data_IF_497496777102
#
_entry.id   IF_497496777102
#
_cell.length_a   1.000
_cell.length_b   1.000
_cell.length_c   1.000
_cell.angle_alpha   90.00
_cell.angle_beta   90.00
_cell.angle_gamma   90.00
#
_symmetry.space_group_name_H-M   'P 1'
#
loop_
_entity.id
_entity.type
_entity.pdbx_description
1 polymer ?
#
# COMPACT_ATOMS: atom_id res chain seq x y z
N UNK A 1 24.55 21.61 2.72
CA UNK A 1 23.89 20.29 2.45
C UNK A 1 22.60 19.91 2.02
N UNK A 2 22.96 19.36 1.26
CA UNK A 2 21.41 18.89 -0.23
C UNK A 2 20.68 17.76 0.68
N UNK A 3 19.28 18.74 1.17
CA UNK A 3 17.91 17.98 1.57
C UNK A 3 18.15 16.59 1.59
N UNK A 4 18.67 15.97 -0.23
CA UNK A 4 18.60 14.80 -0.38
C UNK A 4 19.92 13.65 0.18
N UNK A 5 20.84 14.08 0.72
CA UNK A 5 21.73 13.48 1.99
C UNK A 5 21.31 13.92 3.24
N UNK A 6 20.60 14.44 3.77
CA UNK A 6 20.14 14.38 5.34
C UNK A 6 18.88 13.01 4.68
N UNK A 7 18.00 12.56 3.80
CA UNK A 7 17.51 11.84 4.05
C UNK A 7 17.75 10.77 4.04
N UNK A 8 18.57 10.58 2.75
CA UNK A 8 19.98 8.87 2.58
C UNK A 8 20.30 8.50 3.99
N UNK A 9 20.84 9.74 4.55
CA UNK A 9 21.26 9.66 5.95
C UNK A 9 20.03 9.20 7.09
N UNK A 10 19.45 9.52 6.82
CA UNK A 10 18.26 9.13 7.89
C UNK A 10 17.70 10.23 8.39
N UNK A 11 18.36 11.22 8.36
CA UNK A 11 18.11 12.57 9.63
C UNK A 11 16.77 13.01 8.99
N UNK A 12 16.23 13.08 8.31
CA UNK A 12 14.77 13.70 7.43
C UNK A 12 14.14 12.73 7.05
N UNK A 13 12.75 12.68 8.24
CA UNK A 13 11.66 11.47 7.38
C UNK A 13 10.88 12.17 5.91
N UNK A 14 10.80 11.56 5.29
CA UNK A 14 10.19 12.13 4.18
C UNK A 14 8.77 11.49 4.23
N UNK A 15 8.33 13.26 4.07
CA UNK A 15 6.70 13.50 3.83
C UNK A 15 6.73 13.38 2.67
N UNK A 16 5.46 12.72 2.00
CA UNK A 16 5.31 11.93 0.67
C UNK A 16 3.97 13.11 0.41
N UNK A 17 3.85 13.85 -0.53
CA UNK A 17 2.86 14.36 -1.32
C UNK A 17 2.53 13.60 -2.96
N UNK A 18 1.94 12.26 -2.67
CA UNK A 18 1.38 11.51 -4.06
C UNK A 18 0.47 12.81 -4.85
N UNK A 19 0.94 13.17 -6.17
CA UNK A 19 0.53 14.50 -6.93
C UNK A 19 -0.67 13.88 -8.09
N UNK A 20 -0.51 12.12 -7.94
CA UNK A 20 -1.62 11.61 -9.01
C UNK A 20 -1.70 10.20 -8.39
N UNK A 21 -2.87 9.94 -8.12
CA UNK A 21 -3.38 8.76 -7.49
C UNK A 21 -4.04 7.76 -8.49
N UNK A 22 -3.97 6.95 -8.53
CA UNK A 22 -4.63 6.07 -9.16
C UNK A 22 -6.06 6.01 -9.24
N UNK A 23 -7.12 5.61 -9.23
CA UNK A 23 -8.38 6.11 -9.26
C UNK A 23 -9.54 5.21 -10.74
N UNK A 24 -8.87 4.28 -10.22
CA UNK A 24 -9.70 3.27 -11.30
C UNK A 24 -10.19 1.79 -11.09
N UNK A 25 -11.38 1.82 -11.32
CA UNK A 25 -12.12 0.59 -10.83
C UNK A 25 -11.87 -0.74 -11.01
N UNK A 26 -11.27 -1.75 -9.64
CA UNK A 26 -10.94 -2.89 -9.44
C UNK A 26 -9.40 -2.93 -9.17
N UNK A 27 -8.74 -1.67 -9.17
CA UNK A 27 -7.45 -1.99 -9.01
C UNK A 27 -7.30 -2.11 -7.61
N UNK A 28 -6.50 -3.28 -6.62
CA UNK A 28 -6.20 -3.36 -5.52
C UNK A 28 -5.21 -2.47 -5.22
N UNK A 29 -5.34 -1.50 -3.64
CA UNK A 29 -4.23 -0.63 -3.44
C UNK A 29 -3.80 -0.74 -1.90
N UNK A 30 -2.86 -0.97 -1.67
CA UNK A 30 -2.75 -0.65 0.26
C UNK A 30 -2.53 1.17 0.05
N UNK A 31 -3.37 1.84 1.02
CA UNK A 31 -3.55 3.04 1.47
C UNK A 31 -3.04 2.93 2.67
N UNK A 32 -2.20 3.93 3.23
CA UNK A 32 -1.45 4.20 4.21
C UNK A 32 -1.57 5.66 4.71
N UNK A 33 -2.45 6.16 5.48
CA UNK A 33 -2.16 7.54 6.02
C UNK A 33 -2.28 7.99 7.43
N UNK A 34 -1.09 9.08 8.03
CA UNK A 34 -0.35 9.17 8.93
C UNK A 34 -0.63 10.47 9.49
N UNK A 35 -1.08 10.55 11.31
CA UNK A 35 -0.55 11.86 11.69
C UNK A 35 0.22 12.73 11.28
N UNK A 36 0.08 14.01 11.73
CA UNK A 36 1.25 14.89 11.90
C UNK A 36 1.96 14.98 12.99
N UNK A 37 3.50 14.88 12.34
CA UNK A 37 4.53 14.64 13.52
C UNK A 37 4.65 13.06 14.16
N UNK A 38 4.83 12.54 15.20
CA UNK A 38 4.83 11.70 15.80
C UNK A 38 3.28 11.13 16.60
N UNK A 39 1.96 12.88 16.57
CA UNK A 39 1.00 12.32 17.43
C UNK A 39 -0.41 11.22 16.99
N UNK A 40 -0.84 10.54 18.26
CA UNK A 40 -1.36 9.64 18.00
C UNK A 40 -2.72 10.11 17.24
N UNK A 41 -2.96 9.32 16.32
CA UNK A 41 -4.48 9.35 15.67
C UNK A 41 -5.41 8.19 16.32
N UNK A 42 -5.44 7.92 17.40
CA UNK A 42 -6.63 7.22 18.33
C UNK A 42 -5.66 7.74 19.66
N UNK A 43 -6.41 7.70 20.58
CA UNK A 43 -6.55 8.24 21.83
C UNK A 43 -7.35 7.29 22.82
N UNK A 44 -8.45 6.73 22.36
CA UNK A 44 -9.14 6.17 23.51
C UNK A 44 -10.05 4.96 22.00
N UNK A 45 -10.78 4.16 22.89
CA UNK A 45 -10.96 2.99 22.00
C UNK A 45 -12.80 3.28 21.38
N UNK A 46 -12.93 4.56 21.63
CA UNK A 46 -14.08 5.24 21.08
C UNK A 46 -13.58 5.50 19.67
N UNK A 47 -12.15 6.26 19.29
CA UNK A 47 -11.89 6.80 18.17
C UNK A 47 -11.58 5.85 16.92
N UNK A 48 -11.26 4.48 18.18
CA UNK A 48 -10.91 3.11 16.81
C UNK A 48 -12.15 2.60 16.31
N UNK A 49 -13.10 3.10 16.86
CA UNK A 49 -14.41 2.39 16.50
C UNK A 49 -15.42 3.49 16.15
N UNK A 50 -14.86 4.58 16.04
CA UNK A 50 -15.90 5.55 15.07
C UNK A 50 -14.54 5.59 13.52
N UNK A 51 -13.35 5.09 13.70
CA UNK A 51 -13.16 5.37 12.35
C UNK A 51 -13.11 3.48 11.59
N UNK A 52 -13.70 2.97 12.64
CA UNK A 52 -14.31 1.47 12.07
C UNK A 52 -15.52 1.75 11.39
N UNK A 53 -16.72 2.41 11.84
CA UNK A 53 -18.43 3.20 11.72
C UNK A 53 -18.06 3.69 10.46
N UNK A 54 -16.94 4.75 10.55
CA UNK A 54 -16.38 5.39 9.41
C UNK A 54 -16.22 4.85 7.80
N UNK A 55 -15.31 3.89 8.53
CA UNK A 55 -14.48 3.05 6.99
C UNK A 55 -15.93 2.32 6.57
N UNK A 56 -16.68 1.30 7.55
CA UNK A 56 -17.95 0.52 6.83
C UNK A 56 -18.63 1.28 5.96
N UNK A 57 -18.78 2.90 6.47
CA UNK A 57 -20.06 3.67 5.84
C UNK A 57 -19.29 4.01 4.59
N UNK A 58 -18.05 4.60 4.65
CA UNK A 58 -17.12 5.11 3.53
C UNK A 58 -17.49 3.59 2.27
N UNK A 59 -17.01 2.80 2.74
CA UNK A 59 -17.22 1.66 1.68
C UNK A 59 -18.34 1.12 1.03
N UNK A 60 -19.73 0.89 1.77
CA UNK A 60 -20.95 1.19 1.37
C UNK A 60 -21.33 2.37 0.03
N UNK A 61 -20.87 3.39 1.14
CA UNK A 61 -21.72 4.95 -0.09
C UNK A 61 -20.82 5.22 -0.94
N UNK A 62 -19.19 4.73 -0.93
CA UNK A 62 -18.34 4.79 -2.35
C UNK A 62 -18.38 3.02 -2.94
N UNK A 63 -18.80 2.26 -2.75
CA UNK A 63 -18.38 1.01 -3.39
C UNK A 63 -17.25 0.65 -3.36
N UNK A 64 -16.44 0.35 -2.30
CA UNK A 64 -15.30 0.30 -2.04
C UNK A 64 -15.21 -1.36 -1.71
N UNK A 65 -13.99 -2.37 -2.19
CA UNK A 65 -14.34 -3.89 -1.50
C UNK A 65 -12.66 -3.47 -0.49
N UNK A 66 -12.90 -3.45 0.68
CA UNK A 66 -12.02 -4.05 1.54
C UNK A 66 -11.07 -5.23 1.96
N UNK A 67 -10.32 -5.37 1.61
CA UNK A 67 -9.30 -7.03 2.21
C UNK A 67 -9.05 -6.53 3.35
N UNK A 68 -8.02 -6.03 3.40
CA UNK A 68 -7.99 -5.61 5.04
C UNK A 68 -7.15 -4.01 5.83
N UNK A 69 -7.38 -4.42 6.90
CA UNK A 69 -6.94 -2.95 7.43
C UNK A 69 -6.05 -3.56 8.94
N UNK A 70 -5.43 -2.07 9.35
CA UNK A 70 -5.08 -2.35 10.60
C UNK A 70 -4.69 -0.53 10.94
N UNK A 71 -5.59 -0.49 12.24
CA UNK A 71 -5.44 0.92 12.91
C UNK A 71 -4.23 0.66 13.83
N UNK A 72 -2.83 1.72 13.30
CA UNK A 72 -1.95 1.61 14.80
C UNK A 72 -2.08 3.10 15.17
N UNK A 73 -1.43 3.33 16.36
CA UNK A 73 -1.79 4.73 17.20
C UNK A 73 -1.40 5.39 16.06
N UNK A 74 -0.43 5.75 15.37
CA UNK A 74 -0.43 7.00 14.56
C UNK A 74 -0.38 7.17 13.13
N UNK A 75 -0.86 5.97 12.88
CA UNK A 75 -1.15 5.87 11.53
C UNK A 75 -2.20 4.38 10.96
N UNK A 76 -2.41 4.37 9.84
CA UNK A 76 -3.33 3.75 9.48
C UNK A 76 -2.85 2.37 8.05
N UNK A 77 -3.37 1.71 8.00
CA UNK A 77 -3.19 0.91 7.00
C UNK A 77 -4.57 0.07 6.10
N UNK A 78 -4.84 0.22 4.92
CA UNK A 78 -5.66 -0.10 4.16
C UNK A 78 -5.72 -1.01 2.81
N UNK A 79 -6.18 -1.99 2.55
CA UNK A 79 -5.98 -2.80 1.58
C UNK A 79 -7.46 -2.75 0.55
N UNK A 80 -7.46 -2.24 -0.27
CA UNK A 80 -9.16 -2.01 -0.63
C UNK A 80 -9.22 -2.23 -2.51
N UNK A 81 -10.25 -1.96 -2.95
CA UNK A 81 -10.29 -1.12 -4.47
C UNK A 81 -11.77 -0.84 -4.40
N UNK A 82 -11.80 0.34 -5.23
CA UNK A 82 -13.12 1.10 -5.63
C UNK A 82 -13.74 -0.28 -6.94
N UNK A 83 -14.85 0.13 -6.67
CA UNK A 83 -15.62 -0.83 -8.19
C UNK A 83 -16.25 -0.01 -9.06
N UNK A 84 -15.75 1.24 -8.27
CA UNK A 84 -15.80 3.14 -9.36
C UNK A 84 -14.78 3.94 -9.49
N UNK A 85 -14.38 5.22 -10.13
CA UNK A 85 -13.58 5.29 -10.69
C UNK A 85 -13.77 6.91 -9.19
N UNK A 86 -14.00 6.50 -8.03
CA UNK A 86 -14.13 7.58 -7.01
C UNK A 86 -13.29 7.22 -5.99
N UNK A 87 -12.07 7.14 -5.58
CA UNK A 87 -11.29 6.09 -4.46
C UNK A 87 -11.21 7.73 -3.81
N UNK A 88 -10.97 8.80 -4.54
CA UNK A 88 -10.13 9.76 -4.40
C UNK A 88 -11.09 10.49 -3.30
N UNK A 89 -11.77 10.68 -3.56
CA UNK A 89 -13.37 11.46 -2.83
C UNK A 89 -13.66 10.56 -1.92
N UNK A 90 -13.88 8.75 -1.87
CA UNK A 90 -13.81 8.35 -0.45
C UNK A 90 -13.04 8.09 0.46
N UNK A 91 -11.68 8.46 0.00
CA UNK A 91 -10.67 8.74 0.75
C UNK A 91 -10.55 10.20 1.19
N UNK A 92 -11.01 10.92 0.68
CA UNK A 92 -11.01 12.56 1.05
C UNK A 92 -12.23 12.98 1.91
N UNK A 93 -13.27 12.24 1.95
CA UNK A 93 -14.59 12.08 2.87
C UNK A 93 -14.08 11.78 4.24
N UNK A 94 -13.54 9.81 4.04
CA UNK A 94 -13.30 9.72 5.47
C UNK A 94 -12.40 10.14 6.57
N UNK A 95 -10.96 10.33 5.60
CA UNK A 95 -9.96 11.13 6.31
C UNK A 95 -10.41 12.87 6.47
N UNK A 96 -11.35 13.24 6.78
CA UNK A 96 -11.90 14.22 6.65
C UNK A 96 -12.90 14.51 7.84
N UNK A 97 -13.72 13.61 7.08
CA UNK A 97 -14.87 13.71 8.50
C UNK A 97 -14.24 12.67 9.90
N UNK A 98 -13.30 11.99 10.30
CA UNK A 98 -12.50 11.37 10.85
C UNK A 98 -12.04 12.88 11.58
N UNK A 99 -10.90 13.31 10.35
CA UNK A 99 -10.25 14.98 11.12
C UNK A 99 -11.31 15.73 12.16
N UNK A 100 -12.21 16.15 11.76
CA UNK A 100 -13.27 17.07 12.08
C UNK A 100 -13.85 16.52 13.09
N UNK A 101 -13.98 15.55 13.62
CA UNK A 101 -14.04 14.34 14.65
C UNK A 101 -13.47 14.66 16.11
N UNK A 102 -12.14 14.13 15.17
CA UNK A 102 -10.32 14.45 16.52
C UNK A 102 -10.64 15.46 16.92
N UNK A 103 -10.49 16.12 16.22
CA UNK A 103 -10.07 18.00 16.41
C UNK A 103 -11.14 18.15 17.26
N UNK A 104 -12.39 18.17 17.17
CA UNK A 104 -13.43 18.45 17.66
C UNK A 104 -13.28 18.77 19.31
N UNK A 105 -13.23 16.62 19.13
CA UNK A 105 -13.44 16.13 20.81
C UNK A 105 -12.49 16.31 21.49
N UNK A 106 -11.14 16.49 20.70
CA UNK A 106 -9.93 17.20 21.77
C UNK A 106 -9.67 18.29 21.96
N UNK A 107 -10.44 19.44 21.12
CA UNK A 107 -10.65 20.72 21.06
C UNK A 107 -8.56 20.83 19.94
N UNK A 108 -8.62 20.43 19.54
CA UNK A 108 -7.24 20.18 18.63
C UNK A 108 -7.27 21.41 17.73
N UNK A 109 -6.30 22.13 17.11
CA UNK A 109 -5.73 23.25 16.33
C UNK A 109 -5.35 22.81 15.20
N UNK A 110 -5.37 23.24 13.72
CA UNK A 110 -4.56 22.51 12.97
C UNK A 110 -4.54 21.34 12.48
N UNK A 111 -3.88 20.32 11.46
CA UNK A 111 -3.67 19.12 10.30
C UNK A 111 -3.93 18.18 11.71
N UNK A 112 -4.85 17.18 11.26
CA UNK A 112 -4.80 15.83 12.22
C UNK A 112 -3.67 15.43 11.30
N UNK A 113 -3.78 15.28 10.12
CA UNK A 113 -2.97 14.38 9.10
C UNK A 113 -1.49 14.78 8.24
N UNK A 114 -0.63 14.41 8.17
CA UNK A 114 1.06 15.12 7.72
C UNK A 114 1.04 15.31 6.37
N UNK A 115 -0.48 14.65 6.43
CA UNK A 115 -0.33 15.03 4.18
C UNK A 115 -1.43 14.27 3.61
N UNK A 116 -1.69 14.13 2.16
CA UNK A 116 -2.54 13.32 1.53
C UNK A 116 -1.89 11.41 2.21
N UNK A 117 -3.03 10.42 2.04
CA UNK A 117 -3.24 9.45 2.03
C UNK A 117 -1.63 8.72 1.02
N UNK A 118 -1.11 8.14 1.27
CA UNK A 118 -0.35 7.34 0.10
C UNK A 118 -0.70 6.11 0.23
N UNK A 119 -0.69 5.99 -1.56
CA UNK A 119 -1.06 4.62 -2.30
C UNK A 119 0.18 3.67 -3.02
N UNK A 120 -0.41 2.62 -2.65
CA UNK A 120 0.91 1.97 -3.65
C UNK A 120 0.04 0.69 -4.12
N UNK A 121 0.08 0.15 -5.52
CA UNK A 121 -1.09 -0.58 -6.22
C UNK A 121 -0.34 -1.80 -6.28
N UNK A 122 -1.25 -2.75 -5.68
CA UNK A 122 -1.28 -4.40 -5.82
C UNK A 122 -0.88 -4.58 -7.14
N UNK A 123 0.47 -5.24 -7.95
CA UNK A 123 0.61 -5.16 -8.96
C UNK A 123 0.67 -6.61 -9.74
N UNK A 124 0.57 -7.59 -8.82
CA UNK A 124 0.61 -9.04 -8.64
C UNK A 124 -0.32 -9.68 -7.47
N UNK A 125 -0.31 -10.99 -7.60
CA UNK A 125 -1.08 -12.06 -6.15
C UNK A 125 -0.16 -11.90 -5.51
N UNK A 126 1.57 -12.36 -5.81
CA UNK A 126 2.47 -11.70 -4.79
C UNK A 126 2.50 -10.53 -4.07
N UNK A 127 2.72 -9.74 -5.15
CA UNK A 127 2.49 -8.24 -4.44
C UNK A 127 1.48 -8.03 -2.88
N UNK A 128 0.23 -8.63 -3.64
CA UNK A 128 -1.20 -8.21 -2.82
C UNK A 128 -1.02 -9.02 -1.66
N UNK A 129 -0.63 -10.47 -1.63
CA UNK A 129 -0.18 -11.51 -0.61
C UNK A 129 0.11 -10.61 0.86
N UNK A 130 1.28 -10.25 0.00
CA UNK A 130 2.38 -9.37 0.82
C UNK A 130 2.34 -8.61 1.73
N UNK A 131 1.35 -7.96 0.86
CA UNK A 131 0.59 -6.12 1.21
C UNK A 131 -0.30 -6.79 2.82
N UNK A 132 -1.25 -8.11 2.74
CA UNK A 132 -1.72 -8.11 3.50
C UNK A 132 -1.57 -8.60 4.78
N UNK A 133 -0.31 -9.58 4.61
CA UNK A 133 0.50 -9.91 5.61
C UNK A 133 1.17 -9.13 6.08
N UNK A 134 1.67 -7.95 5.54
CA UNK A 134 2.42 -6.77 5.90
C UNK A 134 1.47 -5.77 7.15
N UNK A 135 0.54 -5.62 6.75
CA UNK A 135 -0.40 -5.11 7.50
C UNK A 135 -0.85 -5.29 8.51
N UNK A 136 -1.36 -6.97 8.66
CA UNK A 136 -1.29 -7.91 10.15
C UNK A 136 -0.18 -7.99 10.50
N UNK A 137 1.05 -7.86 10.26
CA UNK A 137 2.50 -7.93 11.08
C UNK A 137 3.07 -6.93 11.63
N UNK A 138 1.89 -5.78 11.44
CA UNK A 138 2.43 -3.93 11.41
C UNK A 138 2.93 -3.88 12.79
N UNK A 139 1.41 -4.54 13.86
CA UNK A 139 1.55 -4.40 15.36
C UNK A 139 2.53 -5.45 15.84
N UNK A 140 2.82 -6.52 15.63
CA UNK A 140 4.07 -7.35 16.10
C UNK A 140 5.25 -6.07 15.84
N UNK A 141 5.62 -6.09 14.81
CA UNK A 141 6.65 -5.50 13.96
C UNK A 141 6.79 -4.03 15.00
N UNK A 142 6.13 -3.20 15.09
CA UNK A 142 6.01 -2.54 16.12
C UNK A 142 6.40 -2.51 17.72
N UNK A 143 5.94 -3.78 18.13
CA UNK A 143 6.35 -4.12 19.50
C UNK A 143 5.05 -3.47 20.20
N UNK A 144 3.97 -3.69 19.57
CA UNK A 144 2.54 -3.39 20.60
C UNK A 144 2.25 -4.19 20.89
N UNK A 145 2.27 -5.64 20.38
CA UNK A 145 1.75 -7.22 20.94
C UNK A 145 2.84 -8.20 20.22
N UNK A 146 2.72 -9.05 21.21
CA UNK A 146 3.81 -10.45 20.63
C UNK A 146 3.11 -10.97 19.78
N UNK A 147 1.85 -11.78 19.87
CA UNK A 147 1.49 -12.02 18.67
C UNK A 147 0.68 -10.99 17.36
N UNK A 148 0.62 -11.15 16.44
CA UNK A 148 -0.04 -10.00 15.66
C UNK A 148 -2.02 -10.71 15.85
N UNK A 149 -2.22 -11.63 16.09
CA UNK A 149 -3.70 -12.17 16.16
C UNK A 149 -4.18 -11.63 17.51
N UNK A 150 -3.51 -11.06 18.29
CA UNK A 150 -3.94 -10.18 19.97
C UNK A 150 -4.15 -8.76 19.24
N UNK A 151 -4.16 -8.30 17.99
CA UNK A 151 -4.02 -6.88 17.88
C UNK A 151 -5.81 -6.88 17.46
N UNK A 152 -6.40 -6.36 18.49
CA UNK A 152 -7.92 -6.33 18.35
C UNK A 152 -8.68 -5.14 17.27
N UNK A 153 -7.39 -4.23 16.85
CA UNK A 153 -7.78 -2.95 16.20
C UNK A 153 -7.01 -3.18 14.73
N UNK A 154 -7.25 -4.34 13.94
CA UNK A 154 -6.73 -5.03 12.87
C UNK A 154 -8.11 -6.30 12.18
N UNK A 155 -7.76 -6.26 10.68
CA UNK A 155 -8.73 -7.40 10.82
C UNK A 155 -8.00 -9.03 10.42
N UNK A 156 -7.14 -8.74 10.72
CA UNK A 156 -6.56 -10.38 11.44
C UNK A 156 -7.46 -11.36 11.99
N UNK A 157 -8.42 -11.36 12.83
CA UNK A 157 -9.26 -12.42 13.50
C UNK A 157 -10.18 -13.09 12.13
N UNK A 158 -10.36 -11.81 11.06
CA UNK A 158 -10.83 -12.41 10.01
C UNK A 158 -10.47 -13.50 8.97
N UNK A 159 -9.32 -13.74 9.26
CA UNK A 159 -8.43 -14.40 8.40
C UNK A 159 -7.87 -15.86 9.03
N UNK A 160 -8.11 -15.73 10.27
CA UNK A 160 -7.29 -16.89 11.43
C UNK A 160 -8.19 -17.60 11.97
N UNK A 161 -9.28 -16.64 12.20
CA UNK A 161 -10.65 -17.72 13.07
C UNK A 161 -11.69 -18.14 12.15
N UNK A 162 -11.87 -19.47 12.26
CA UNK A 162 -12.66 -20.04 11.10
C UNK A 162 -14.30 -19.84 11.34
N UNK A 163 -14.55 -19.13 13.00
CA UNK A 163 -15.64 -18.74 13.21
C UNK A 163 -15.96 -17.33 13.03
N UNK A 164 -15.38 -16.55 12.56
CA UNK A 164 -15.58 -14.90 12.44
C UNK A 164 -16.67 -14.22 11.90
N UNK A 165 -16.95 -13.65 12.19
CA UNK A 165 -18.71 -12.87 12.40
C UNK A 165 -18.43 -12.54 10.55
N UNK A 166 -19.64 -12.26 10.25
CA UNK A 166 -19.55 -11.59 8.61
C UNK A 166 -19.13 -10.21 8.93
N UNK A 167 -18.01 -9.64 8.04
CA UNK A 167 -17.38 -7.62 8.13
C UNK A 167 -18.09 -7.33 6.71
N UNK A 168 -17.73 -5.96 7.03
CA UNK A 168 -17.19 -5.32 5.76
C UNK A 168 -16.55 -5.61 5.02
N UNK A 169 -15.27 -6.20 5.40
CA UNK A 169 -14.04 -6.48 4.94
C UNK A 169 -14.72 -8.43 3.86
N UNK A 170 -13.70 -7.98 3.18
CA UNK A 170 -13.87 -9.35 2.44
C UNK A 170 -12.13 -10.38 2.67
N UNK A 171 -11.68 -11.31 3.27
CA UNK A 171 -10.69 -11.94 3.52
C UNK A 171 -10.79 -12.62 2.50
N UNK A 172 -11.68 -13.04 1.58
CA UNK A 172 -11.38 -14.11 0.47
C UNK A 172 -10.85 -14.18 -0.48
N UNK A 173 -11.09 -12.80 -1.02
CA UNK A 173 -9.76 -12.79 -2.20
C UNK A 173 -8.42 -13.11 -2.27
N UNK A 174 -7.68 -12.78 -0.74
CA UNK A 174 -6.59 -12.92 -0.15
C UNK A 174 -6.16 -14.52 0.28
N UNK A 175 -7.33 -15.23 1.05
CA UNK A 175 -7.67 -16.03 1.16
C UNK A 175 -7.06 -17.55 0.09
N UNK A 176 -8.33 -16.92 -0.98
CA UNK A 176 -7.80 -18.23 -2.07
C UNK A 176 -7.29 -18.05 -3.03
N UNK A 177 -6.09 -17.32 -2.91
CA UNK A 177 -4.91 -17.07 -3.51
C UNK A 177 -4.11 -18.27 -3.21
N UNK A 178 -4.38 -18.81 -1.63
CA UNK A 178 -3.70 -19.53 -0.92
C UNK A 178 -4.24 -21.07 -1.26
N UNK A 179 -5.67 -21.20 -1.05
CA UNK A 179 -6.31 -22.39 -1.58
C UNK A 179 -7.84 -22.15 -1.57
N UNK A 180 -8.37 -22.82 -2.52
CA UNK A 180 -10.14 -22.50 -2.44
C UNK A 180 -10.79 -23.45 -1.44
N UNK A 181 -10.25 -24.16 -0.84
CA UNK A 181 -10.96 -24.20 0.37
C UNK A 181 -10.79 -23.65 1.68
N UNK A 182 -11.63 -22.98 2.07
CA UNK A 182 -11.30 -21.74 2.84
C UNK A 182 -10.64 -21.99 4.47
N UNK A 183 -10.66 -23.41 5.01
CA UNK A 183 -10.04 -23.62 6.00
C UNK A 183 -8.81 -24.33 5.71
N UNK A 184 -8.78 -24.34 4.69
CA UNK A 184 -6.67 -24.68 4.29
C UNK A 184 -6.22 -23.16 3.86
N UNK A 185 -6.97 -22.42 3.26
CA UNK A 185 -6.41 -20.93 2.92
C UNK A 185 -5.94 -19.94 4.41
N UNK A 186 -6.96 -20.46 5.40
CA UNK A 186 -6.33 -20.08 6.87
C UNK A 186 -5.07 -20.34 7.59
N UNK A 187 -5.34 -21.85 7.36
CA UNK A 187 -3.75 -22.25 7.95
C UNK A 187 -2.73 -22.45 7.40
N UNK A 188 -2.68 -22.00 5.95
CA UNK A 188 -1.39 -21.54 4.65
C UNK A 188 -1.70 -19.70 5.32
N UNK A 189 -2.13 -18.79 5.80
CA UNK A 189 -2.10 -17.70 6.23
C UNK A 189 -1.47 -17.38 7.27
N UNK A 190 -1.64 -18.95 8.48
CA UNK A 190 -1.55 -18.39 9.64
C UNK A 190 0.36 -18.98 10.10
N UNK A 191 0.60 -20.10 8.77
CA UNK A 191 1.69 -20.58 8.78
C UNK A 191 2.72 -19.29 8.12
N UNK A 192 2.05 -18.34 7.07
CA UNK A 192 2.44 -17.40 6.59
C UNK A 192 3.04 -16.02 7.28
N UNK A 193 2.37 -15.81 8.52
CA UNK A 193 2.31 -14.36 9.23
C UNK A 193 3.37 -15.22 10.18
N UNK A 194 3.27 -16.63 11.02
CA UNK A 194 4.44 -16.86 11.53
C UNK A 194 5.96 -16.59 10.79
N UNK A 195 5.94 -17.33 9.92
CA UNK A 195 7.49 -17.02 9.25
C UNK A 195 7.47 -15.19 9.24
N UNK A 196 6.60 -14.93 8.40
CA UNK A 196 6.41 -13.59 8.59
C UNK A 196 7.03 -12.43 9.73
N UNK A 197 6.40 -12.74 10.98
CA UNK A 197 7.30 -12.51 12.26
C UNK A 197 8.67 -12.34 12.19
N UNK A 198 9.02 -13.67 12.23
CA UNK A 198 10.59 -13.99 12.04
C UNK A 198 11.67 -13.50 11.02
N UNK A 199 11.18 -12.41 10.03
CA UNK A 199 11.26 -11.93 9.25
C UNK A 199 11.95 -10.21 9.76
N UNK A 200 13.16 -10.15 10.00
CA UNK A 200 13.80 -8.78 10.43
C UNK A 200 13.01 -7.93 9.31
N UNK A 201 12.22 -6.88 9.75
CA UNK A 201 11.95 -6.06 8.48
C UNK A 201 12.63 -4.74 8.75
N UNK A 202 13.38 -4.53 9.47
CA UNK A 202 14.44 -3.64 9.97
C UNK A 202 13.88 -2.06 9.89
N UNK A 203 14.01 -1.14 10.50
CA UNK A 203 13.53 0.28 10.33
C UNK A 203 12.58 0.33 8.99
N UNK A 204 12.43 -0.59 8.31
CA UNK A 204 12.00 -0.46 6.55
C UNK A 204 10.71 -0.39 6.49
N UNK A 205 10.11 -0.49 7.74
CA UNK A 205 8.72 -0.10 7.87
C UNK A 205 7.74 1.05 6.65
N UNK A 206 8.83 1.91 6.76
CA UNK A 206 8.10 3.25 6.17
C UNK A 206 8.67 3.86 4.65
N UNK A 207 9.80 2.80 4.47
CA UNK A 207 9.64 3.00 2.56
C UNK A 207 9.10 2.21 1.77
N UNK A 208 9.26 3.09 0.15
CA UNK A 208 8.18 2.77 -0.44
C UNK A 208 8.36 1.16 -1.16
N UNK A 209 9.12 0.05 -1.00
CA UNK A 209 10.00 -0.90 -1.42
C UNK A 209 9.57 -1.82 -0.38
N UNK A 210 9.12 -1.66 0.97
CA UNK A 210 8.90 -2.02 2.11
C UNK A 210 8.21 -3.58 1.87
N UNK A 211 6.99 -3.23 1.12
CA UNK A 211 6.09 -4.52 1.20
C UNK A 211 6.89 -5.72 -0.19
N UNK A 212 7.56 -5.10 -0.79
CA UNK A 212 8.10 -5.69 -2.26
C UNK A 212 9.42 -6.39 -1.44
N UNK A 213 10.73 -5.69 -0.62
CA UNK A 213 11.20 -6.10 -0.03
C UNK A 213 10.87 -7.29 1.02
N UNK A 214 9.85 -7.12 1.67
CA UNK A 214 9.23 -7.97 2.82
C UNK A 214 8.76 -9.61 1.84
N UNK A 215 7.81 -9.42 0.88
CA UNK A 215 7.76 -10.52 0.06
C UNK A 215 8.62 -11.57 -0.75
N UNK A 216 9.58 -10.42 -0.85
CA UNK A 216 10.53 -11.02 -1.16
C UNK A 216 10.92 -12.13 -0.71
N UNK A 217 11.77 -11.74 0.49
CA UNK A 217 12.25 -12.62 1.68
C UNK A 217 11.19 -13.31 2.10
N UNK A 218 9.67 -13.53 2.09
CA UNK A 218 9.43 -14.47 2.73
C UNK A 218 8.66 -15.30 1.25
N UNK A 219 8.90 -14.55 -0.08
CA UNK A 219 8.92 -15.84 -0.83
C UNK A 219 10.50 -17.02 -1.08
N UNK A 220 11.35 -16.12 -0.65
CA UNK A 220 12.69 -16.94 -0.40
C UNK A 220 12.84 -18.24 0.89
N UNK A 221 11.67 -17.84 1.70
CA UNK A 221 11.33 -18.84 2.63
C UNK A 221 10.44 -20.09 2.02
N UNK A 222 9.55 -19.75 1.40
CA UNK A 222 8.53 -20.60 1.28
C UNK A 222 8.52 -20.39 -0.30
N UNK A 223 9.03 -20.91 -1.43
CA UNK A 223 9.26 -20.95 -2.60
C UNK A 223 8.24 -21.67 -3.37
N UNK A 224 7.81 -23.06 -2.52
CA UNK A 224 6.51 -23.76 -3.21
C UNK A 224 5.10 -22.87 -3.35
N UNK A 225 4.77 -22.26 -1.41
CA UNK A 225 3.79 -21.47 -1.96
C UNK A 225 3.96 -20.54 -2.87
N UNK A 226 4.34 -19.21 -3.05
CA UNK A 226 4.55 -18.21 -3.98
C UNK A 226 4.46 -18.51 -5.11
N UNK A 227 5.64 -19.60 -5.71
CA UNK A 227 5.11 -20.57 -7.04
C UNK A 227 3.30 -20.90 -7.37
N UNK A 228 2.98 -21.49 -5.90
CA UNK A 228 1.64 -21.81 -6.58
C UNK A 228 0.61 -20.64 -6.17
N UNK A 229 0.94 -19.32 -6.14
CA UNK A 229 0.56 -18.28 -6.13
C UNK A 229 0.60 -17.63 -7.49
N UNK A 230 1.71 -17.48 -8.02
CA UNK A 230 1.70 -17.35 -9.28
C UNK A 230 1.20 -18.03 -10.31
N UNK A 231 1.20 -19.36 -10.34
CA UNK A 231 0.70 -20.70 -11.55
C UNK A 231 -1.53 -19.86 -11.20
N UNK A 232 -1.90 -19.65 -10.30
CA UNK A 232 -3.14 -19.55 -10.53
C UNK A 232 -3.93 -18.07 -11.53
N UNK A 233 -4.74 -18.00 -11.79
CA UNK A 233 -5.12 -16.66 -12.95
C UNK A 233 -5.00 -15.79 -11.80
N UNK A 234 -3.84 -14.15 -12.69
CA UNK A 234 -3.68 -13.26 -11.83
C UNK A 234 -5.47 -12.65 -11.52
N UNK A 235 -5.29 -12.56 -10.42
CA UNK A 235 -6.33 -11.46 -9.26
C UNK A 235 -6.75 -9.76 -10.04
N UNK A 236 -5.12 -9.74 -9.96
CA UNK A 236 -4.68 -8.06 -9.97
C UNK A 236 -4.64 -7.39 -10.99
N UNK A 237 -4.57 -7.98 -12.24
CA UNK A 237 -4.54 -7.12 -12.95
C UNK A 237 -5.40 -6.89 -14.28
N UNK A 238 -7.31 -5.90 -13.37
CA UNK A 238 -8.54 -5.74 -14.10
C UNK A 238 -8.03 -4.50 -15.65
N UNK A 239 -6.77 -3.96 -15.51
CA UNK A 239 -6.39 -2.97 -16.99
C UNK A 239 -5.95 -3.53 -17.93
N UNK A 240 -4.93 -5.23 -17.69
CA UNK A 240 -4.52 -5.51 -18.71
C UNK A 240 -2.88 -4.84 -18.92
N UNK A 241 -2.47 -4.19 -17.13
CA UNK A 241 -1.51 -3.47 -17.29
C UNK A 241 0.15 -4.25 -16.91
N UNK A 242 0.90 -4.87 -17.67
CA UNK A 242 1.56 -5.47 -17.41
C UNK A 242 3.17 -5.03 -16.88
N UNK A 243 2.54 -4.89 -15.05
CA UNK A 243 3.63 -4.38 -14.14
C UNK A 243 5.01 -5.05 -13.94
N UNK A 244 6.04 -4.32 -14.49
CA UNK A 244 7.08 -5.17 -14.95
C UNK A 244 7.72 -5.40 -13.39
N UNK A 245 8.33 -6.32 -12.59
CA UNK A 245 9.46 -6.27 -11.54
C UNK A 245 10.24 -4.85 -11.38
N UNK A 246 10.64 -4.68 -10.07
CA UNK A 246 11.33 -3.62 -10.11
C UNK A 246 12.61 -3.83 -10.63
N UNK A 247 13.24 -5.05 -10.57
CA UNK A 247 14.28 -5.47 -10.83
C UNK A 247 14.51 -5.32 -12.78
N UNK A 248 13.26 -6.03 -13.57
CA UNK A 248 13.02 -5.96 -14.87
C UNK A 248 12.71 -4.23 -14.83
N UNK A 249 12.61 -3.28 -14.36
CA UNK A 249 12.10 -2.15 -14.20
C UNK A 249 13.33 -1.03 -14.18
N UNK A 250 14.47 -1.48 -13.82
CA UNK A 250 15.76 -0.95 -13.28
C UNK A 250 17.09 -1.77 -14.74
N UNK A 251 16.47 -2.54 -15.08
CA UNK A 251 17.04 -2.99 -15.90
C UNK A 251 16.81 -2.09 -17.24
N UNK A 252 15.67 -1.82 -17.63
CA UNK A 252 14.83 -0.82 -18.76
C UNK A 252 14.97 0.15 -18.56
N UNK A 253 15.51 0.94 -17.24
CA UNK A 253 16.08 2.08 -16.86
C UNK A 253 17.39 2.18 -17.20
N UNK A 254 18.25 1.21 -16.65
CA UNK A 254 19.67 1.24 -17.33
C UNK A 254 19.98 1.53 -19.09
N UNK A 255 19.14 0.37 -19.61
CA UNK A 255 18.99 0.40 -21.20
C UNK A 255 18.65 1.83 -21.78
N UNK A 256 17.53 2.31 -20.82
CA UNK A 256 17.13 3.58 -21.90
C UNK A 256 18.55 4.38 -21.86
N UNK A 257 19.15 4.79 -20.47
CA UNK A 257 20.19 5.63 -19.86
C UNK A 257 21.78 5.48 -21.19
N UNK A 258 21.91 3.64 -21.12
CA UNK A 258 22.71 3.60 -22.53
C UNK A 258 22.77 3.97 -23.68
N UNK A 259 21.61 3.71 -23.80
CA UNK A 259 20.87 4.44 -25.53
C UNK A 259 20.74 5.88 -25.43
N UNK A 260 21.30 6.66 -25.88
CA UNK A 260 21.02 8.31 -26.12
C UNK A 260 19.72 8.49 -27.06
N UNK A 261 18.61 7.79 -26.57
CA UNK A 261 17.48 8.27 -27.54
C UNK A 261 17.15 9.50 -27.14
N UNK A 262 17.29 10.16 -28.50
CA UNK A 262 16.57 11.58 -28.68
C UNK A 262 15.09 12.13 -28.28
N UNK A 263 14.51 13.29 -28.40
CA UNK A 263 13.27 13.63 -28.14
C UNK A 263 12.68 12.84 -29.26
N UNK A 264 12.84 11.50 -29.91
CA UNK A 264 11.94 10.80 -30.52
C UNK A 264 10.59 10.57 -30.21
N UNK A 265 9.19 10.28 -30.43
CA UNK A 265 7.95 9.87 -30.31
C UNK A 265 8.19 8.31 -29.72
N UNK A 266 8.99 8.12 -30.45
CA UNK A 266 8.50 6.05 -29.53
C UNK A 266 9.77 6.27 -27.73
N UNK A 267 10.86 8.00 -28.23
CA UNK A 267 11.45 7.88 -26.73
C UNK A 267 10.19 8.23 -25.97
N UNK A 268 9.97 9.35 -25.55
CA UNK A 268 8.96 10.05 -24.96
C UNK A 268 7.85 8.71 -25.15
N UNK A 269 7.09 8.06 -25.70
CA UNK A 269 6.32 6.76 -25.21
C UNK A 269 6.99 5.44 -24.22
N UNK A 270 8.45 5.38 -24.79
CA UNK A 270 9.09 4.60 -23.55
C UNK A 270 9.49 5.36 -22.01
N UNK A 271 9.24 6.61 -21.97
CA UNK A 271 9.89 7.24 -21.49
C UNK A 271 8.74 7.27 -20.35
N UNK A 272 7.39 7.48 -20.86
CA UNK A 272 6.13 7.82 -20.38
C UNK A 272 5.88 6.13 -19.62
N UNK A 273 6.22 4.87 -20.20
CA UNK A 273 5.43 3.69 -20.12
C UNK A 273 6.10 3.55 -18.44
N UNK A 274 7.34 3.95 -18.45
CA UNK A 274 8.17 3.53 -17.53
C UNK A 274 8.06 4.64 -16.12
N UNK A 275 7.59 5.74 -16.50
CA UNK A 275 7.23 6.89 -15.22
C UNK A 275 5.72 6.38 -14.97
N UNK A 276 4.71 5.97 -15.77
CA UNK A 276 3.36 5.31 -15.13
C UNK A 276 3.78 3.68 -14.34
N UNK A 277 4.77 3.31 -15.07
CA UNK A 277 5.38 2.15 -13.90
C UNK A 277 5.48 2.26 -12.24
N UNK A 278 6.55 3.32 -12.29
CA UNK A 278 7.06 3.54 -11.31
C UNK A 278 6.16 4.27 -10.27
N UNK A 279 5.30 5.16 -11.13
CA UNK A 279 4.09 5.91 -10.20
C UNK A 279 3.02 5.08 -9.90
N UNK A 280 2.79 3.74 -10.24
CA UNK A 280 1.93 2.42 -10.14
C UNK A 280 2.32 2.29 -8.40
N UNK A 281 3.45 1.92 -8.50
CA UNK A 281 4.18 1.89 -7.20
C UNK A 281 4.20 2.50 -6.38
N UNK A 282 3.86 3.78 -6.60
CA UNK A 282 3.98 4.93 -5.32
C UNK A 282 4.84 5.88 -5.86
N UNK A 283 6.00 5.50 -6.34
CA UNK A 283 7.16 6.26 -6.62
C UNK A 283 6.69 7.78 -6.58
N UNK A 284 7.77 8.65 -6.04
CA UNK A 284 7.14 10.40 -6.37
C UNK A 284 8.13 10.60 -7.61
N UNK A 285 7.66 11.81 -8.22
CA UNK A 285 8.17 12.37 -9.44
C UNK A 285 9.07 12.64 -9.22
N UNK A 286 9.74 12.97 -7.80
CA UNK A 286 11.05 13.54 -7.68
C UNK A 286 12.14 12.20 -7.91
N UNK A 287 12.49 11.08 -7.08
CA UNK A 287 12.34 9.83 -7.07
C UNK A 287 12.26 9.63 -8.90
N UNK A 288 11.33 9.35 -9.23
CA UNK A 288 11.53 8.60 -10.88
C UNK A 288 12.39 9.53 -11.98
N UNK A 289 12.71 11.23 -11.51
CA UNK A 289 13.22 12.36 -12.12
C UNK A 289 14.33 11.46 -11.90
N UNK A 290 15.11 11.62 -10.92
CA UNK A 290 16.50 10.73 -10.76
C UNK A 290 16.37 9.95 -11.05
N UNK A 291 15.47 8.33 -11.08
CA UNK A 291 15.87 7.20 -11.79
C UNK A 291 16.35 7.37 -12.86
N UNK A 292 15.40 8.36 -14.04
CA UNK A 292 15.58 7.83 -15.34
C UNK A 292 16.13 8.93 -16.26
N UNK A 293 17.37 10.01 -14.99
CA UNK A 293 18.06 10.82 -15.30
C UNK A 293 17.54 11.85 -15.90
N UNK A 294 16.19 12.10 -15.61
CA UNK A 294 15.44 13.58 -15.90
C UNK A 294 15.12 14.52 -15.29
N UNK A 295 15.17 15.81 -15.57
CA UNK A 295 14.34 16.51 -14.92
C UNK A 295 13.13 16.60 -14.58
N UNK A 296 12.34 17.09 -13.53
CA UNK A 296 11.58 16.78 -12.31
C UNK A 296 10.18 17.53 -13.69
N UNK A 297 10.64 18.44 -14.31
CA UNK A 297 9.59 18.89 -15.22
C UNK A 297 9.63 18.29 -16.37
N UNK A 298 10.09 17.68 -16.97
CA UNK A 298 9.98 16.50 -18.20
C UNK A 298 9.01 15.23 -17.61
N UNK A 299 9.13 14.76 -16.43
CA UNK A 299 8.16 14.01 -15.89
C UNK A 299 7.02 15.04 -16.62
N UNK A 300 6.53 15.67 -15.40
CA UNK A 300 5.64 16.69 -15.66
C UNK A 300 4.65 16.87 -16.71
N UNK A 301 5.69 17.48 -18.10
CA UNK A 301 5.48 17.16 -19.20
C UNK A 301 5.09 16.49 -20.03
N UNK A 302 5.95 15.20 -19.99
CA UNK A 302 4.97 13.99 -20.17
C UNK A 302 3.74 13.26 -19.63
N UNK A 303 3.56 13.42 -18.80
CA UNK A 303 2.20 13.06 -18.21
C UNK A 303 1.37 14.14 -18.59
N UNK A 304 1.37 14.92 -18.69
CA UNK A 304 0.75 16.15 -18.97
C UNK A 304 -0.10 16.30 -20.62
N UNK A 305 0.60 15.65 -21.27
CA UNK A 305 0.50 15.20 -23.06
C UNK A 305 -0.66 13.91 -22.99
N UNK A 306 -1.54 13.75 -22.12
CA UNK A 306 -1.92 12.49 -21.86
C UNK A 306 -3.82 12.75 -21.80
N UNK A 307 -3.99 14.16 -21.84
CA UNK A 307 -5.24 14.59 -21.58
C UNK A 307 -5.15 15.38 -23.38
#
# INVERSE_FOLDING_TARGET
MDPLDLIETGKISRFFRATRKLDSPGIVSHITQRAAGKEPLFLENADYLFMLWLLKEIAQNYSLKIYSFCLMPNHLHLLLSPEEKNLFDAMRDLFSRYAMKFNRKYERKGHLFGGPYRQAVCFDDNYLLAASLYIHLNPAKASIVVDPIDYRWSSIGLYCNENAPKSFVDPYLILNLLSQHKRDGRKKYQTLLKHGSEIDAGQVLEHEDAIERFGSKLAALLPALFKQVEQKKKITNPLGMNLLSLETLDKKIEEMQRSPVGNSPESRKAKKYLIEQLLARGFKKTEIARRLGVSRKTVYNILKISE
#
